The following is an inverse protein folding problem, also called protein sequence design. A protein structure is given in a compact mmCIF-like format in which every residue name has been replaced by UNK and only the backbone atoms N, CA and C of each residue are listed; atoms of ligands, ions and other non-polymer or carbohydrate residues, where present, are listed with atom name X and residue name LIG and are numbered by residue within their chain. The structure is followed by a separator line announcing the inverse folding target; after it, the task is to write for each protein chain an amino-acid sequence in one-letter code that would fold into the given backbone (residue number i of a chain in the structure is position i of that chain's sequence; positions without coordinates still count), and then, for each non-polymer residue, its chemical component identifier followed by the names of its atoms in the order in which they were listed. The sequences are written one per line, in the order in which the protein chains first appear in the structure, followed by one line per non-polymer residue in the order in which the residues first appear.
data_IF_287141445575
#
_entry.id   IF_287141445575
#
_cell.length_a   1.000
_cell.length_b   1.000
_cell.length_c   1.000
_cell.angle_alpha   90.00
_cell.angle_beta   90.00
_cell.angle_gamma   90.00
#
_symmetry.space_group_name_H-M   'P 1'
#
loop_
_entity.id
_entity.type
_entity.pdbx_description
1 polymer ?
#
# COMPACT_ATOMS: atom_id res chain seq x y z
N UNK A 1 -14.89 -4.47 -15.24
CA UNK A 1 -13.63 -4.24 -15.85
C UNK A 1 -13.53 -3.87 -17.38
N UNK A 2 -14.76 -4.30 -17.59
CA UNK A 2 -13.98 -3.95 -19.56
C UNK A 2 -14.04 -2.73 -19.92
N UNK A 3 -14.52 -1.43 -19.41
CA UNK A 3 -13.94 -0.41 -19.73
C UNK A 3 -12.80 0.70 -19.38
N UNK A 4 -12.27 -0.14 -18.21
CA UNK A 4 -10.85 0.79 -17.68
C UNK A 4 -9.86 0.39 -18.47
N UNK A 5 -8.93 1.13 -19.26
CA UNK A 5 -8.00 1.09 -19.95
C UNK A 5 -6.87 0.44 -19.18
N UNK A 6 -6.06 -0.40 -19.57
CA UNK A 6 -5.02 -0.67 -18.80
C UNK A 6 -3.80 0.53 -18.32
N UNK A 7 -3.57 0.60 -16.76
CA UNK A 7 -2.82 1.56 -16.64
C UNK A 7 -1.64 2.13 -16.87
N UNK A 8 -1.13 1.47 -17.88
CA UNK A 8 -0.15 1.99 -19.09
C UNK A 8 -0.32 2.45 -20.12
N UNK A 9 -1.70 1.91 -20.60
CA UNK A 9 -2.48 3.05 -21.67
C UNK A 9 -3.21 4.75 -21.02
N UNK A 10 -3.48 4.31 -19.69
CA UNK A 10 -3.56 5.38 -19.24
C UNK A 10 -2.71 6.42 -19.04
N UNK A 11 -1.80 6.46 -18.51
CA UNK A 11 -0.44 6.76 -18.31
C UNK A 11 0.72 7.40 -19.63
N UNK A 12 0.09 6.67 -20.74
CA UNK A 12 0.60 6.71 -22.31
C UNK A 12 -0.43 8.07 -22.81
N UNK A 13 -1.68 8.09 -22.26
CA UNK A 13 -2.56 8.58 -22.68
C UNK A 13 -2.40 10.56 -22.25
N UNK A 14 -2.49 10.59 -20.56
CA UNK A 14 -2.14 11.48 -20.02
C UNK A 14 -0.47 12.23 -20.42
N UNK A 15 0.50 11.11 -20.39
CA UNK A 15 1.95 11.81 -21.14
C UNK A 15 1.80 11.91 -22.40
N UNK A 16 0.85 11.58 -23.37
CA UNK A 16 1.07 12.59 -24.72
C UNK A 16 -0.11 13.99 -24.78
N UNK A 17 -1.00 13.88 -23.88
CA UNK A 17 -1.21 15.03 -23.43
C UNK A 17 -0.69 16.38 -22.73
N UNK A 18 -0.06 15.81 -22.00
CA UNK A 18 0.81 16.37 -21.45
C UNK A 18 2.25 17.54 -22.35
N UNK A 19 2.52 16.24 -23.15
CA UNK A 19 3.40 16.85 -24.15
C UNK A 19 2.24 17.77 -25.38
N UNK A 20 1.13 17.79 -25.54
CA UNK A 20 0.47 18.64 -26.26
C UNK A 20 0.43 19.47 -25.31
N UNK A 21 -0.05 19.81 -24.50
CA UNK A 21 0.17 21.11 -23.84
C UNK A 21 1.10 21.84 -23.13
N UNK A 22 2.53 20.90 -23.47
CA UNK A 22 3.60 21.71 -23.48
C UNK A 22 4.29 22.57 -24.51
N UNK A 23 3.72 22.41 -25.53
CA UNK A 23 3.46 22.60 -27.09
C UNK A 23 2.91 24.05 -27.33
N UNK A 24 2.09 23.90 -26.65
CA UNK A 24 0.88 24.99 -26.97
C UNK A 24 1.14 25.89 -25.43
N UNK A 25 1.67 26.30 -24.62
CA UNK A 25 2.09 26.50 -23.65
C UNK A 25 2.70 27.99 -23.66
N UNK A 26 2.69 29.17 -23.68
CA UNK A 26 3.29 29.83 -23.99
C UNK A 26 5.28 30.27 -23.09
N UNK A 27 5.02 29.84 -22.33
CA UNK A 27 6.31 28.71 -21.32
C UNK A 27 7.38 28.45 -21.34
N UNK A 28 7.16 27.19 -22.13
CA UNK A 28 8.03 26.80 -22.24
C UNK A 28 8.15 26.28 -24.18
N UNK A 29 7.41 26.54 -24.87
CA UNK A 29 7.64 26.83 -26.31
C UNK A 29 7.40 25.98 -27.55
N UNK A 30 7.12 27.18 -28.55
CA UNK A 30 6.36 26.11 -29.53
C UNK A 30 6.76 25.41 -30.29
N UNK A 31 8.14 24.84 -30.15
CA UNK A 31 9.59 23.77 -30.74
C UNK A 31 9.57 22.73 -30.51
N UNK A 32 8.78 21.74 -31.03
CA UNK A 32 9.10 20.06 -30.47
C UNK A 32 9.84 19.93 -29.90
N UNK A 33 11.27 19.65 -30.87
CA UNK A 33 12.87 19.48 -30.09
C UNK A 33 12.67 20.12 -28.55
N UNK A 34 12.19 21.62 -28.11
CA UNK A 34 12.77 21.87 -26.62
C UNK A 34 11.38 21.42 -25.58
N UNK A 35 10.94 20.47 -26.03
CA UNK A 35 9.69 19.73 -25.42
C UNK A 35 9.79 17.86 -25.13
N UNK A 36 10.63 17.32 -26.32
CA UNK A 36 11.57 16.70 -26.39
C UNK A 36 12.75 16.27 -25.49
N UNK A 37 13.08 17.20 -25.49
CA UNK A 37 14.60 17.35 -25.02
C UNK A 37 14.15 17.38 -22.80
N UNK A 38 12.94 18.69 -23.05
CA UNK A 38 11.97 18.61 -21.31
C UNK A 38 12.19 17.19 -20.68
N UNK A 39 11.09 16.36 -21.17
CA UNK A 39 10.73 15.14 -21.42
C UNK A 39 11.84 14.21 -21.22
N UNK A 40 12.80 13.95 -21.81
CA UNK A 40 14.26 13.18 -21.50
C UNK A 40 14.98 13.73 -20.32
N UNK A 41 14.75 14.96 -19.64
CA UNK A 41 15.82 15.11 -18.61
C UNK A 41 14.32 14.90 -17.37
N UNK A 42 12.86 14.96 -17.57
CA UNK A 42 12.38 14.74 -16.38
C UNK A 42 12.48 13.07 -16.36
N UNK A 43 12.56 12.47 -17.59
CA UNK A 43 12.33 10.49 -17.36
C UNK A 43 13.68 10.35 -16.94
N UNK A 44 14.78 11.15 -16.21
CA UNK A 44 15.26 10.67 -15.33
C UNK A 44 15.51 11.25 -14.04
N UNK A 45 14.72 12.45 -13.57
CA UNK A 45 14.80 13.00 -12.30
C UNK A 45 13.48 11.62 -11.66
N UNK A 46 12.37 10.87 -12.21
CA UNK A 46 12.05 9.87 -12.08
C UNK A 46 12.51 8.53 -11.82
N UNK A 47 13.93 7.96 -12.52
CA UNK A 47 14.20 6.98 -12.07
C UNK A 47 14.57 6.86 -10.48
N UNK A 48 15.15 7.92 -10.34
CA UNK A 48 15.30 7.58 -9.09
C UNK A 48 14.39 7.67 -7.82
N UNK A 49 13.28 7.66 -8.02
CA UNK A 49 12.28 7.75 -7.24
C UNK A 49 11.20 6.22 -7.93
N UNK A 50 11.36 5.70 -8.93
CA UNK A 50 11.33 4.79 -9.66
C UNK A 50 12.28 3.55 -8.51
N UNK A 51 13.33 3.36 -8.43
CA UNK A 51 14.04 2.51 -8.29
C UNK A 51 13.91 2.69 -6.50
N UNK A 52 13.33 3.83 -5.54
CA UNK A 52 12.93 4.05 -4.45
C UNK A 52 11.82 2.82 -4.15
N UNK A 53 10.47 3.03 -5.04
CA UNK A 53 9.29 2.31 -4.98
C UNK A 53 9.73 0.60 -5.34
N UNK A 54 10.67 0.44 -6.21
CA UNK A 54 11.09 -0.67 -6.68
C UNK A 54 11.82 -1.77 -5.05
N UNK A 55 12.99 -1.08 -4.47
CA UNK A 55 13.61 -1.23 -3.38
C UNK A 55 12.27 -1.46 -2.62
N UNK A 56 11.95 -0.95 -2.37
CA UNK A 56 10.56 -1.21 -0.87
C UNK A 56 9.59 -1.90 -1.39
N UNK A 57 9.54 -2.21 -2.44
CA UNK A 57 8.79 -4.14 -2.89
C UNK A 57 9.72 -4.70 -2.75
N UNK A 58 10.48 -5.30 -3.31
CA UNK A 58 11.51 -6.27 -3.12
C UNK A 58 12.00 -6.21 -1.84
N UNK A 59 12.28 -5.20 -1.06
CA UNK A 59 12.95 -5.54 0.28
C UNK A 59 11.53 -5.78 0.98
N UNK A 60 10.55 -5.50 1.26
CA UNK A 60 9.09 -5.43 1.46
C UNK A 60 8.96 -6.99 1.15
N UNK A 61 9.48 -8.02 0.41
CA UNK A 61 8.70 -9.01 -0.56
C UNK A 61 9.82 -9.79 -0.05
N UNK A 62 11.57 -9.55 0.01
CA UNK A 62 12.50 -10.82 0.96
C UNK A 62 11.96 -11.15 2.69
N UNK A 63 12.24 -9.78 3.20
CA UNK A 63 11.46 -9.85 4.09
C UNK A 63 9.88 -10.79 4.81
N UNK A 64 9.12 -10.43 3.85
CA UNK A 64 7.59 -10.78 4.34
C UNK A 64 7.50 -12.71 3.78
N UNK A 65 8.84 -13.12 2.92
CA UNK A 65 8.96 -14.53 2.64
C UNK A 65 10.00 -15.85 3.52
N UNK A 66 10.56 -15.08 4.49
CA UNK A 66 11.83 -15.32 4.80
C UNK A 66 11.32 -15.98 6.00
N UNK A 67 11.92 -16.99 6.59
CA UNK A 67 11.53 -17.96 7.98
C UNK A 67 11.13 -17.57 9.59
N UNK A 68 11.68 -16.29 9.46
CA UNK A 68 10.79 -15.74 10.94
C UNK A 68 9.94 -15.18 10.09
N UNK A 69 9.46 -14.23 9.60
CA UNK A 69 8.26 -13.88 9.36
C UNK A 69 7.37 -14.86 9.03
N UNK A 70 7.19 -15.84 8.10
CA UNK A 70 6.60 -16.82 8.09
C UNK A 70 5.95 -17.54 9.21
N UNK A 71 6.90 -18.23 10.37
CA UNK A 71 6.76 -18.28 11.15
C UNK A 71 5.96 -17.52 12.51
N UNK A 72 6.18 -15.95 12.50
CA UNK A 72 5.53 -15.57 12.88
C UNK A 72 3.98 -15.04 12.89
N UNK A 73 3.31 -15.06 10.94
CA UNK A 73 2.46 -15.12 10.30
C UNK A 73 1.61 -16.78 10.90
N UNK A 74 2.33 -17.21 10.61
CA UNK A 74 1.80 -18.35 10.77
C UNK A 74 1.25 -18.70 12.41
N UNK A 75 2.00 -18.25 13.19
CA UNK A 75 1.96 -18.84 14.63
C UNK A 75 0.52 -17.25 15.04
N UNK A 76 0.81 -16.16 14.75
CA UNK A 76 0.00 -15.11 14.48
C UNK A 76 -1.84 -15.74 14.35
N UNK A 77 -1.53 -16.49 13.21
CA UNK A 77 -2.80 -16.93 12.41
C UNK A 77 -3.24 -18.06 13.23
N UNK A 78 -2.82 -18.72 14.27
CA UNK A 78 -3.26 -19.74 15.66
C UNK A 78 -4.23 -18.96 16.21
N UNK A 79 -3.67 -18.27 16.71
CA UNK A 79 -4.29 -17.11 17.87
C UNK A 79 -5.78 -16.91 17.80
N UNK A 80 -6.54 -16.47 17.03
CA UNK A 80 -7.98 -15.87 16.84
C UNK A 80 -8.39 -17.59 17.21
N UNK A 81 -9.91 -17.27 18.15
CA UNK A 81 -10.98 -18.61 18.70
C UNK A 81 -11.89 -18.77 17.01
N UNK A 82 -11.37 -20.34 17.03
CA UNK A 82 -12.64 -20.60 15.85
C UNK A 82 -13.99 -20.40 15.98
N UNK A 83 -14.63 -20.26 17.15
CA UNK A 83 -15.84 -20.18 17.26
C UNK A 83 -15.89 -18.27 17.53
N UNK A 84 -15.57 -17.89 17.17
CA UNK A 84 -15.20 -16.12 16.81
C UNK A 84 -14.32 -15.52 15.48
N UNK A 85 -15.00 -16.08 14.57
CA UNK A 85 -14.63 -15.48 13.36
C UNK A 85 -14.43 -14.22 13.24
N UNK A 86 -14.85 -13.13 13.85
CA UNK A 86 -14.47 -12.00 13.64
C UNK A 86 -13.65 -11.28 14.05
N UNK A 87 -12.67 -12.05 15.06
CA UNK A 87 -11.14 -12.40 15.50
C UNK A 87 -10.11 -12.18 14.91
N UNK A 88 -10.38 -13.43 13.60
CA UNK A 88 -9.08 -13.79 12.17
C UNK A 88 -9.56 -11.94 11.49
N UNK A 89 -11.04 -11.34 11.23
CA UNK A 89 -10.78 -9.91 10.52
C UNK A 89 -10.25 -8.76 11.06
N UNK A 90 -10.65 -8.82 12.80
CA UNK A 90 -9.41 -7.75 13.54
C UNK A 90 -7.90 -8.14 12.81
N UNK A 91 -7.38 -9.16 13.46
CA UNK A 91 -5.91 -9.84 13.54
C UNK A 91 -5.50 -9.60 11.94
N UNK A 92 -6.06 -9.68 10.69
CA UNK A 92 -5.89 -9.65 9.62
C UNK A 92 -5.71 -8.12 9.28
N UNK A 93 -6.56 -7.44 9.82
CA UNK A 93 -6.99 -5.65 9.79
C UNK A 93 -5.59 -4.89 10.66
N UNK A 94 -5.29 -5.51 11.41
CA UNK A 94 -4.66 -5.21 12.66
C UNK A 94 -2.90 -5.21 12.30
N UNK A 95 -2.81 -6.53 11.64
CA UNK A 95 -1.06 -7.34 11.21
C UNK A 95 -1.30 -6.12 9.74
N UNK A 96 -2.02 -6.03 8.90
CA UNK A 96 -1.76 -5.33 7.42
C UNK A 96 -1.53 -3.51 7.73
N UNK A 97 -2.69 -3.72 8.63
CA UNK A 97 -2.40 -1.85 8.94
C UNK A 97 -0.25 -1.34 9.79
N UNK A 98 0.00 -1.99 10.83
CA UNK A 98 0.96 -2.32 11.42
C UNK A 98 2.26 -2.48 10.35
N UNK A 99 1.81 -3.36 9.42
CA UNK A 99 3.27 -3.96 8.49
C UNK A 99 3.04 -2.64 7.34
N UNK A 100 1.82 -1.90 7.39
CA UNK A 100 1.74 -0.85 6.44
C UNK A 100 2.11 0.28 6.61
N UNK A 101 2.27 0.46 7.87
CA UNK A 101 2.76 1.93 8.53
C UNK A 101 4.31 1.63 8.33
N UNK A 102 5.34 0.28 8.73
CA UNK A 102 6.65 0.31 8.31
C UNK A 102 7.26 0.06 7.31
N UNK A 103 6.69 -0.73 6.84
CA UNK A 103 7.00 -0.88 4.92
C UNK A 103 5.50 -1.17 4.28
N UNK A 104 5.10 -0.43 3.24
CA UNK A 104 3.74 -1.17 2.61
C UNK A 104 3.89 -2.15 1.74
N UNK A 105 5.31 -2.39 0.92
CA UNK A 105 5.62 -3.73 0.44
C UNK A 105 5.51 -5.02 0.95
N UNK A 106 6.01 -4.61 2.40
CA UNK A 106 5.68 -5.71 3.36
C UNK A 106 4.62 -6.29 3.66
N UNK A 107 3.62 -5.29 3.69
CA UNK A 107 2.39 -5.50 3.85
C UNK A 107 1.91 -6.28 3.25
N UNK A 108 1.50 -6.07 1.43
CA UNK A 108 0.91 -6.57 0.54
C UNK A 108 1.43 -7.91 0.67
N UNK A 109 2.16 -7.82 0.76
CA UNK A 109 3.32 -9.78 0.41
C UNK A 109 2.35 -10.28 1.45
N UNK A 110 2.99 -10.24 3.05
CA UNK A 110 2.72 -10.39 4.00
C UNK A 110 1.13 -11.10 4.33
N UNK A 111 0.38 -9.94 3.73
CA UNK A 111 -0.82 -9.90 3.72
C UNK A 111 -2.01 -11.28 2.72
N UNK A 112 -1.19 -11.27 1.71
CA UNK A 112 -0.83 -12.79 0.80
C UNK A 112 -0.80 -13.42 1.54
N UNK A 113 0.31 -13.98 2.31
CA UNK A 113 0.81 -15.40 2.70
C UNK A 113 -0.36 -15.34 4.15
N UNK A 114 -0.41 -14.35 4.59
CA UNK A 114 -1.00 -13.76 6.24
C UNK A 114 -2.92 -14.81 6.20
N UNK A 115 -3.57 -14.36 5.03
CA UNK A 115 -4.50 -14.79 4.63
C UNK A 115 -4.68 -16.31 4.33
N UNK A 116 -3.70 -17.06 4.09
CA UNK A 116 -3.36 -18.68 3.74
C UNK A 116 -3.66 -19.22 5.21
N UNK A 117 -2.46 -18.43 6.18
CA UNK A 117 -2.47 -19.10 7.31
C UNK A 117 -4.02 -19.07 8.28
N UNK A 118 -4.45 -18.16 8.30
CA UNK A 118 -5.68 -17.65 8.95
C UNK A 118 -6.73 -18.47 8.19
N UNK A 119 -6.95 -18.80 6.87
CA UNK A 119 -8.15 -19.68 6.63
C UNK A 119 -8.16 -21.00 7.11
N UNK A 120 -6.96 -21.64 7.21
CA UNK A 120 -6.38 -22.74 7.82
C UNK A 120 -6.93 -23.20 9.11
N UNK A 121 -7.02 -21.89 9.60
CA UNK A 121 -7.09 -22.04 11.24
C UNK A 121 -8.73 -21.75 11.04
N UNK A 122 -8.88 -21.08 10.68
CA UNK A 122 -10.34 -19.81 10.93
C UNK A 122 -11.73 -20.78 9.76
N UNK A 123 -12.25 -21.57 9.39
CA UNK A 123 -12.80 -22.54 8.57
C UNK A 123 -14.30 -21.42 8.45
N UNK A 124 -14.66 -21.09 9.73
CA UNK A 124 -15.76 -20.52 9.83
C UNK A 124 -16.14 -18.60 9.24
N UNK A 125 -14.77 -18.04 9.05
CA UNK A 125 -14.32 -16.63 8.69
C UNK A 125 -15.23 -16.52 7.50
N UNK A 126 -15.97 -15.45 7.20
CA UNK A 126 -16.15 -14.67 5.71
C UNK A 126 -15.25 -14.04 4.96
N UNK A 127 -14.47 -15.34 4.45
CA UNK A 127 -13.58 -15.26 3.02
C UNK A 127 -13.48 -14.11 2.58
N UNK A 128 -14.63 -13.36 1.96
CA UNK A 128 -14.64 -12.38 1.47
C UNK A 128 -14.31 -10.91 2.41
N UNK A 129 -15.01 -11.01 3.49
CA UNK A 129 -14.54 -9.85 4.46
C UNK A 129 -12.73 -10.09 4.73
N UNK A 130 -12.15 -11.24 5.15
CA UNK A 130 -10.98 -11.49 5.35
C UNK A 130 -10.15 -10.41 4.48
N UNK A 131 -10.53 -11.12 2.90
CA UNK A 131 -9.58 -10.65 2.26
C UNK A 131 -9.86 -8.92 2.10
N UNK A 132 -11.08 -8.20 2.28
CA UNK A 132 -11.03 -6.78 1.97
C UNK A 132 -10.22 -6.69 3.53
N UNK A 133 -10.04 -6.97 4.74
CA UNK A 133 -9.23 -6.71 5.99
C UNK A 133 -8.03 -6.88 5.42
N UNK A 134 -7.38 -7.04 4.72
CA UNK A 134 -5.92 -7.50 3.79
C UNK A 134 -5.51 -5.48 3.41
N UNK A 135 -6.83 -5.37 2.94
CA UNK A 135 -6.16 -4.04 1.97
C UNK A 135 -5.84 -2.77 3.14
N UNK A 136 -6.62 -2.82 4.15
CA UNK A 136 -6.68 -1.05 4.78
C UNK A 136 -5.01 -0.83 4.96
N UNK A 137 -4.25 -1.98 5.29
CA UNK A 137 -2.99 -1.19 5.80
C UNK A 137 -2.52 -0.54 4.52
N UNK A 138 -2.67 -0.84 2.96
CA UNK A 138 -2.07 -0.34 1.83
C UNK A 138 -3.32 0.70 1.27
N UNK A 139 -4.53 0.66 1.68
CA UNK A 139 -5.50 1.76 1.51
C UNK A 139 -6.05 2.69 2.05
N UNK A 140 -5.01 2.79 3.81
CA UNK A 140 -5.05 3.90 4.64
C UNK A 140 -4.27 4.01 6.01
N UNK A 141 -3.03 3.30 5.78
CA UNK A 141 -2.21 3.69 6.51
C UNK A 141 -0.42 3.91 6.17
N UNK A 142 -0.50 3.07 5.01
CA UNK A 142 0.99 3.37 4.57
C UNK A 142 1.44 4.78 4.16
N UNK A 143 0.34 6.24 3.67
CA UNK A 143 1.03 7.29 2.93
C UNK A 143 1.51 7.76 4.52
N UNK A 144 1.12 7.49 6.19
CA UNK A 144 1.30 7.85 7.03
C UNK A 144 2.52 7.68 7.88
N UNK A 145 2.93 6.51 7.10
CA UNK A 145 4.36 5.18 7.86
C UNK A 145 5.10 5.59 7.29
N UNK A 146 6.06 4.93 8.06
CA UNK A 146 7.96 5.14 7.48
C UNK A 146 8.24 4.89 6.04
N UNK A 147 7.51 4.25 5.50
CA UNK A 147 7.92 3.98 4.01
C UNK A 147 7.01 4.96 2.63
N UNK A 148 6.81 5.80 3.21
CA UNK A 148 6.01 6.76 2.35
C UNK A 148 6.60 7.53 1.45
N UNK A 149 6.51 7.40 0.62
CA UNK A 149 7.72 8.07 -0.30
C UNK A 149 7.77 9.38 -0.60
N UNK A 150 6.18 10.30 -0.30
CA UNK A 150 6.10 11.94 -0.64
C UNK A 150 6.91 12.44 1.25
N UNK A 151 6.08 12.13 2.33
CA UNK A 151 6.80 12.39 3.61
C UNK A 151 8.04 11.90 3.47
N UNK A 152 9.04 10.83 3.45
CA UNK A 152 10.24 10.37 2.63
C UNK A 152 11.33 11.82 1.86
N UNK A 153 10.05 11.92 1.02
CA UNK A 153 11.34 13.34 0.23
C UNK A 153 11.56 14.76 0.15
N UNK A 154 10.38 15.03 1.49
CA UNK A 154 10.53 16.45 2.43
C UNK A 154 11.93 16.59 2.97
N UNK A 155 12.09 15.94 3.83
CA UNK A 155 13.53 16.05 4.61
C UNK A 155 14.61 15.79 4.12
N UNK A 156 14.41 15.34 2.30
CA UNK A 156 15.85 15.33 1.72
C UNK A 156 16.47 16.78 1.20
N UNK A 157 17.54 17.45 1.65
CA UNK A 157 18.02 18.50 0.98
C UNK A 157 18.09 18.75 -0.35
N UNK A 158 18.13 17.80 -0.65
CA UNK A 158 18.53 17.41 -2.31
C UNK A 158 17.70 16.82 -3.19
N UNK A 159 16.37 16.93 -2.63
CA UNK A 159 14.81 16.86 -3.20
C UNK A 159 14.66 17.64 -4.20
N UNK A 160 13.74 17.52 -5.17
CA UNK A 160 13.41 18.42 -6.14
C UNK A 160 12.66 19.58 -5.59
N UNK A 161 11.74 19.02 -4.33
CA UNK A 161 11.11 19.79 -4.08
C UNK A 161 12.20 21.65 -3.42
N UNK A 162 12.94 21.19 -3.05
CA UNK A 162 13.94 22.17 -2.66
C UNK A 162 14.79 22.84 -3.95
N UNK A 163 15.30 22.36 -4.64
CA UNK A 163 15.57 22.67 -5.69
C UNK A 163 15.04 23.47 -6.83
N UNK A 164 13.53 22.89 -7.06
CA UNK A 164 12.79 23.99 -7.60
C UNK A 164 11.81 25.08 -6.66
N UNK A 165 12.77 25.45 -5.38
CA UNK A 165 11.98 26.16 -4.17
C UNK A 165 10.49 25.95 -4.56
N UNK A 166 9.89 24.80 -4.41
CA UNK A 166 8.79 24.49 -3.90
C UNK A 166 8.50 24.80 -2.17
N UNK A 167 9.76 23.98 -1.78
CA UNK A 167 10.05 24.42 -0.54
C UNK A 167 11.20 25.33 0.31
N UNK A 168 10.79 26.14 0.23
CA UNK A 168 12.10 27.17 1.41
C UNK A 168 12.90 26.17 2.28
N UNK A 169 12.87 25.58 2.46
CA UNK A 169 13.65 24.29 3.95
C UNK A 169 13.14 23.06 3.77
N UNK A 170 13.99 21.50 3.90
CA UNK A 170 13.48 20.62 4.00
C UNK A 170 12.75 20.69 5.36
N UNK A 171 12.05 19.86 5.45
CA UNK A 171 10.78 19.43 6.57
C UNK A 171 11.12 17.81 7.21
N UNK A 172 11.82 18.25 8.45
CA UNK A 172 11.83 17.20 9.33
C UNK A 172 10.86 16.02 9.57
N UNK A 173 11.28 15.01 9.61
CA UNK A 173 10.28 14.01 10.02
C UNK A 173 9.20 13.81 11.10
N UNK A 174 10.28 14.66 12.24
CA UNK A 174 9.19 15.19 13.64
C UNK A 174 8.11 15.83 13.11
N UNK A 175 7.93 16.62 12.17
CA UNK A 175 6.48 17.74 11.73
C UNK A 175 6.04 16.92 10.44
N UNK A 176 6.33 15.55 9.87
CA UNK A 176 5.65 15.16 9.38
C UNK A 176 5.12 12.89 9.84
N UNK A 177 5.67 12.74 9.47
CA UNK A 177 5.05 11.36 10.02
C UNK A 177 5.20 11.39 11.60
N UNK A 178 6.30 11.67 12.46
CA UNK A 178 6.47 11.57 13.67
C UNK A 178 5.47 12.68 14.53
N UNK A 179 4.86 13.44 13.54
CA UNK A 179 4.10 14.70 14.60
C UNK A 179 3.03 14.17 15.31
N UNK A 180 2.67 14.66 16.76
CA UNK A 180 1.61 14.16 17.20
C UNK A 180 0.10 13.87 16.13
N UNK A 181 -0.41 15.06 15.30
CA UNK A 181 -1.55 14.80 14.67
C UNK A 181 -1.31 13.62 13.70
N UNK A 182 -0.26 13.75 13.11
CA UNK A 182 0.26 12.31 12.10
C UNK A 182 -0.55 10.90 13.08
N UNK A 183 0.40 10.45 13.98
CA UNK A 183 0.37 9.68 14.84
C UNK A 183 -1.20 9.19 15.58
N UNK A 184 -1.61 10.49 15.51
CA UNK A 184 -2.63 10.67 15.99
C UNK A 184 -4.45 10.02 15.13
N UNK A 185 -3.80 10.66 13.98
CA UNK A 185 -4.63 10.07 12.88
C UNK A 185 -4.02 8.30 12.36
N UNK A 186 -3.18 8.18 12.75
CA UNK A 186 -2.75 7.26 12.10
C UNK A 186 -3.59 6.01 13.42
N UNK A 187 -3.70 5.77 13.98
CA UNK A 187 -3.56 5.25 15.29
C UNK A 187 -5.48 4.92 15.34
N UNK A 188 -6.09 6.46 15.16
CA UNK A 188 -7.64 6.28 14.89
C UNK A 188 -7.75 5.67 13.72
N UNK A 189 -7.08 5.91 12.77
CA UNK A 189 -7.54 4.96 11.47
C UNK A 189 -7.08 3.45 11.34
N UNK A 190 -6.32 3.19 12.13
CA UNK A 190 -5.74 1.72 12.54
C UNK A 190 -6.83 1.11 13.44
N UNK A 191 -7.48 1.58 14.65
CA UNK A 191 -8.35 1.46 15.21
C UNK A 191 -9.27 1.58 14.67
N UNK A 192 -10.21 2.37 13.99
CA UNK A 192 -12.11 2.69 13.35
C UNK A 192 -11.55 1.39 12.07
N UNK A 193 -11.02 1.52 11.35
CA UNK A 193 -10.56 0.35 9.86
C UNK A 193 -10.65 -0.81 10.51
N UNK A 194 -10.05 -1.48 11.64
CA UNK A 194 -9.93 -2.75 12.21
C UNK A 194 -10.96 -2.73 12.83
N UNK A 195 -11.65 -2.29 13.89
CA UNK A 195 -12.75 -2.12 14.34
C UNK A 195 -14.08 -2.33 13.62
N UNK A 196 -14.12 -1.66 12.75
CA UNK A 196 -15.38 -1.40 11.72
C UNK A 196 -15.35 -2.79 10.82
N UNK A 197 -14.13 -2.76 10.36
CA UNK A 197 -14.55 -4.57 10.06
C UNK A 197 -14.48 -5.55 10.57
N UNK A 198 -14.07 -5.62 11.51
CA UNK A 198 -14.51 -6.40 12.60
C UNK A 198 -16.00 -6.83 13.19
N UNK A 199 -16.60 -5.64 13.02
CA UNK A 199 -18.21 -5.50 12.90
C UNK A 199 -18.90 -5.80 12.10
N UNK A 200 -18.59 -5.63 10.51
CA UNK A 200 -19.13 -5.80 9.67
C UNK A 200 -19.04 -7.64 9.54
N UNK A 201 -18.76 -8.50 10.26
CA UNK A 201 -18.25 -10.19 9.80
C UNK A 201 -19.98 -10.08 10.32
N UNK A 202 -20.60 -11.00 9.02
CA UNK A 202 -21.92 -11.65 9.11
C UNK A 202 -22.08 -12.81 10.45
N UNK A 203 -23.25 -12.77 10.47
CA UNK A 203 -23.71 -13.92 11.42
C UNK A 203 -23.39 -15.21 10.38
N UNK A 204 -23.72 -16.29 11.43
CA UNK A 204 -23.04 -17.66 10.59
C UNK A 204 -24.38 -17.75 9.74
N UNK A 205 -25.08 -17.83 9.32
CA UNK A 205 -26.24 -18.26 8.63
C UNK A 205 -25.82 -17.22 7.28
N UNK A 206 -25.22 -16.26 7.44
CA UNK A 206 -25.33 -15.84 6.13
C UNK A 206 -23.43 -15.73 5.61
N UNK A 207 -22.54 -16.54 6.21
CA UNK A 207 -21.12 -16.55 6.21
C UNK A 207 -21.27 -17.39 4.70
N UNK A 208 -20.95 -17.08 3.88
CA UNK A 208 -20.36 -17.87 2.71
C UNK A 208 -19.48 -18.88 2.89
N UNK A 209 -19.47 -20.26 2.85
CA UNK A 209 -18.41 -21.03 2.71
C UNK A 209 -17.49 -21.08 1.68
N UNK A 210 -16.05 -20.56 2.06
CA UNK A 210 -14.58 -20.97 1.05
C UNK A 210 -15.27 -22.28 0.01
N UNK A 211 -15.44 -21.35 -0.99
CA UNK A 211 -15.32 -22.72 -2.49
C UNK A 211 -14.41 -23.45 -2.23
N UNK A 212 -14.68 -25.06 -2.47
CA UNK A 212 -13.50 -26.18 -2.19
C UNK A 212 -12.49 -25.96 -3.11
N UNK A 213 -12.59 -25.32 -4.16
CA UNK A 213 -11.44 -25.26 -5.04
C UNK A 213 -10.56 -24.17 -4.76
N UNK A 214 -10.77 -23.29 -3.77
CA UNK A 214 -10.16 -22.06 -3.06
C UNK A 214 -9.23 -22.86 -1.66
N UNK A 215 -9.82 -23.38 -1.43
CA UNK A 215 -9.42 -24.44 -0.38
C UNK A 215 -7.81 -25.34 -0.55
N UNK A 216 -8.12 -26.27 -1.93
CA UNK A 216 -6.89 -27.10 -2.46
C UNK A 216 -5.49 -26.31 -2.34
N UNK A 217 -6.29 -24.69 -2.56
CA UNK A 217 -5.10 -23.62 -2.79
C UNK A 217 -4.11 -23.69 -2.09
N UNK A 218 -4.62 -23.66 -0.96
CA UNK A 218 -4.38 -23.47 1.13
C UNK A 218 -3.91 -24.57 1.44
N UNK A 219 -4.02 -25.61 0.74
CA UNK A 219 -3.71 -26.79 1.36
C UNK A 219 -2.44 -27.67 1.16
N UNK A 220 -1.53 -26.67 0.27
CA UNK A 220 -0.03 -27.14 -0.79
C UNK A 220 0.68 -26.13 -0.15
#
# INVERSE_FOLDING_TARGET
MKWVPHSLIVALILNLIAFVLALIWEGVGYNPFTVIQAWGKGFWALLKCAMQMCLILLTGYIVAVSPPVEKALAWLASLPNPDKPWQAILLMGLVTNILAYINWGLSIVAAAIFVIYLVRHQPKVDFRLLLAAAYPGLGCVWHMGLSASAPLMVPDPGSFLIKEAILAEPIPTNRTIFSPFNLGITAFTIIFTVAFMAIMHPRPEKTPSMPPERLKVVEK
#
